data_IF_634259456823
#
_entry.id   IF_634259456823
#
_cell.length_a   1.000
_cell.length_b   1.000
_cell.length_c   1.000
_cell.angle_alpha   90.00
_cell.angle_beta   90.00
_cell.angle_gamma   90.00
#
_symmetry.space_group_name_H-M   'P 1'
#
loop_
_entity.id
_entity.type
_entity.pdbx_description
1 polymer ?
#
# COMPACT_ATOMS: atom_id res chain seq x y z
N UNK A 1 3.97 20.72 -15.24
CA UNK A 1 4.96 19.32 -14.71
C UNK A 1 6.41 19.35 -14.22
N UNK A 2 7.25 19.07 -13.36
CA UNK A 2 8.58 19.69 -13.26
C UNK A 2 9.18 18.30 -13.56
N UNK A 3 10.37 18.40 -13.87
CA UNK A 3 11.26 17.10 -14.29
C UNK A 3 11.37 16.40 -13.40
N UNK A 4 11.63 16.64 -12.15
CA UNK A 4 11.71 16.28 -10.76
C UNK A 4 10.44 15.32 -10.35
N UNK A 5 9.31 16.14 -10.63
CA UNK A 5 8.10 15.48 -10.17
C UNK A 5 7.51 14.07 -11.07
N UNK A 6 8.38 13.76 -12.39
CA UNK A 6 8.15 12.36 -13.24
C UNK A 6 9.18 12.13 -12.39
N UNK A 7 9.93 12.02 -12.02
CA UNK A 7 11.29 11.13 -11.07
C UNK A 7 11.21 10.65 -9.96
N UNK A 8 10.43 11.59 -9.09
CA UNK A 8 9.60 10.81 -7.92
C UNK A 8 8.04 9.90 -8.33
N UNK A 9 7.56 10.36 -9.25
CA UNK A 9 6.61 9.54 -9.78
C UNK A 9 6.75 7.87 -10.10
N UNK A 10 8.33 7.72 -11.21
CA UNK A 10 8.41 6.54 -11.14
C UNK A 10 9.25 6.01 -10.29
N UNK A 11 9.52 6.20 -9.54
CA UNK A 11 9.91 6.12 -8.30
C UNK A 11 8.90 5.16 -7.08
N UNK A 12 7.64 6.12 -7.10
CA UNK A 12 6.94 5.47 -6.16
C UNK A 12 5.71 4.32 -6.82
N UNK A 13 5.74 4.39 -8.36
CA UNK A 13 5.64 3.29 -9.40
C UNK A 13 6.12 2.06 -8.90
N UNK A 14 7.55 2.00 -9.32
CA UNK A 14 8.83 1.01 -8.89
C UNK A 14 8.38 0.48 -7.60
N UNK A 15 8.42 1.50 -6.58
CA UNK A 15 8.54 0.78 -4.84
C UNK A 15 6.91 0.43 -4.79
N UNK A 16 6.22 0.84 -5.39
CA UNK A 16 4.82 0.28 -4.90
C UNK A 16 4.50 -1.14 -5.68
N UNK A 17 5.28 -1.37 -7.28
CA UNK A 17 5.30 -3.15 -7.57
C UNK A 17 5.95 -3.82 -6.23
N UNK A 18 6.47 -3.39 -5.41
CA UNK A 18 7.41 -4.37 -4.81
C UNK A 18 6.14 -4.33 -3.30
N UNK A 19 5.97 -2.89 -3.02
CA UNK A 19 5.12 -2.65 -1.86
C UNK A 19 3.19 -2.82 -2.03
N UNK A 20 2.76 -3.66 -2.79
CA UNK A 20 2.14 -3.86 -3.13
C UNK A 20 0.86 -3.86 -1.60
N UNK A 21 1.17 -3.91 -0.87
CA UNK A 21 0.50 -4.22 0.57
C UNK A 21 0.12 -2.32 1.01
N UNK A 22 0.96 -1.60 0.60
CA UNK A 22 1.37 -0.14 1.19
C UNK A 22 0.42 0.54 -0.05
N UNK A 23 -0.92 1.40 0.51
CA UNK A 23 -1.74 2.39 -0.53
C UNK A 23 -0.95 3.48 -0.81
N UNK A 24 -0.31 3.82 -0.22
CA UNK A 24 0.38 5.10 -0.47
C UNK A 24 2.05 5.29 -0.25
N UNK A 25 2.75 5.87 -0.94
CA UNK A 25 4.30 5.61 -0.83
C UNK A 25 4.86 6.88 -0.88
N UNK A 26 5.53 7.19 0.32
CA UNK A 26 6.42 8.30 0.25
C UNK A 26 7.56 8.40 -0.10
N UNK A 27 7.84 9.47 -1.50
CA UNK A 27 9.03 10.11 -2.19
C UNK A 27 10.40 10.39 -1.02
N UNK A 28 11.72 10.65 -1.68
CA UNK A 28 12.52 11.19 -0.94
C UNK A 28 12.34 12.56 -0.46
N UNK A 29 10.90 13.06 -1.80
CA UNK A 29 11.14 14.63 -1.22
C UNK A 29 9.65 14.47 0.10
N UNK A 30 9.51 14.07 0.72
CA UNK A 30 8.48 13.93 1.51
C UNK A 30 7.13 14.14 0.83
N UNK A 31 6.77 13.67 -0.73
CA UNK A 31 5.74 13.97 -0.94
C UNK A 31 4.94 12.23 -0.95
N UNK A 32 3.60 12.13 -0.89
CA UNK A 32 2.83 10.79 -1.08
C UNK A 32 2.56 10.71 -2.14
N UNK A 33 2.53 9.40 -3.08
CA UNK A 33 2.13 8.80 -3.92
C UNK A 33 1.09 7.42 -3.75
N UNK A 34 -0.10 7.93 -4.60
CA UNK A 34 -1.11 6.84 -4.47
C UNK A 34 -0.21 5.50 -5.27
N UNK A 35 -0.42 4.16 -4.30
CA UNK A 35 -0.38 3.22 -5.05
C UNK A 35 -0.79 2.55 -5.98
N UNK A 36 -0.74 2.72 -7.38
CA UNK A 36 -1.81 1.71 -8.38
C UNK A 36 -1.53 0.29 -8.10
N UNK A 37 -0.59 0.01 -7.39
CA UNK A 37 -0.59 -1.52 -7.46
C UNK A 37 -1.36 -2.25 -5.64
N UNK A 38 -2.00 -1.22 -4.93
CA UNK A 38 -2.50 -1.66 -4.02
C UNK A 38 -4.03 -1.97 -4.00
N UNK A 39 -4.45 -3.17 -3.49
CA UNK A 39 -5.43 -3.78 -4.12
C UNK A 39 -6.59 -3.97 -2.55
N UNK A 40 -6.04 -3.31 -1.64
CA UNK A 40 -6.76 -3.47 -0.13
C UNK A 40 -7.68 -2.22 -0.12
N UNK A 41 -8.38 -2.38 1.42
CA UNK A 41 -9.48 -1.20 1.82
C UNK A 41 -8.76 0.30 1.16
N UNK A 42 -9.71 1.05 0.82
CA UNK A 42 -9.57 2.48 0.51
C UNK A 42 -8.85 2.93 2.13
N UNK A 43 -7.63 3.42 1.94
CA UNK A 43 -6.82 4.04 3.26
C UNK A 43 -6.89 5.22 2.91
N UNK A 44 -7.08 6.36 4.07
CA UNK A 44 -7.15 7.49 3.36
C UNK A 44 -5.74 8.32 3.40
N UNK A 45 -5.65 9.14 2.66
CA UNK A 45 -4.06 9.94 2.75
C UNK A 45 -3.53 10.09 4.15
N UNK A 46 -2.52 9.64 4.13
CA UNK A 46 -1.57 9.88 5.69
C UNK A 46 -1.83 10.87 6.35
N UNK A 47 -1.69 12.07 5.71
CA UNK A 47 -1.81 13.41 6.25
C UNK A 47 -2.95 14.33 5.86
N UNK A 48 -4.13 13.40 5.65
CA UNK A 48 -5.44 13.95 5.47
C UNK A 48 -5.94 13.70 7.67
N UNK A 49 -6.68 15.12 7.30
CA UNK A 49 -7.41 14.72 9.03
C UNK A 49 -8.85 13.46 9.14
N UNK A 50 -9.15 13.12 7.77
CA UNK A 50 -9.27 11.63 8.18
C UNK A 50 -8.82 10.46 8.57
N UNK A 51 -7.50 10.42 8.12
CA UNK A 51 -6.47 9.82 9.21
C UNK A 51 -6.28 9.33 9.99
N UNK A 52 -6.70 10.36 10.90
CA UNK A 52 -6.63 10.38 12.43
C UNK A 52 -7.82 9.87 12.96
N UNK A 53 -9.26 9.85 12.29
CA UNK A 53 -10.37 8.97 12.82
C UNK A 53 -10.44 7.99 12.45
N UNK A 54 -9.59 7.46 11.15
CA UNK A 54 -9.54 5.92 10.63
C UNK A 54 -8.68 5.22 11.67
N UNK A 55 -7.58 5.78 12.05
CA UNK A 55 -6.59 5.37 13.21
C UNK A 55 -7.32 4.98 14.22
N UNK A 56 -7.67 5.90 14.70
CA UNK A 56 -8.74 6.31 15.97
C UNK A 56 -9.69 4.81 16.10
N UNK A 57 -10.22 4.59 15.15
CA UNK A 57 -11.21 3.68 15.01
C UNK A 57 -11.05 1.96 15.12
N UNK A 58 -10.02 2.11 13.92
CA UNK A 58 -9.46 1.04 13.66
C UNK A 58 -8.19 0.44 14.34
N UNK A 59 -7.13 1.66 14.66
CA UNK A 59 -6.18 1.73 15.70
C UNK A 59 -5.08 1.03 14.18
N UNK A 60 -3.63 1.66 14.78
CA UNK A 60 -2.39 1.85 13.57
C UNK A 60 -2.16 0.72 13.63
N UNK A 61 -2.38 -1.14 14.43
CA UNK A 61 -2.31 -2.14 13.34
C UNK A 61 -3.48 -2.42 12.51
N UNK A 62 -4.70 -1.98 12.71
CA UNK A 62 -5.77 -2.18 11.44
C UNK A 62 -5.33 -1.10 9.99
N UNK A 63 -4.32 -0.31 10.35
CA UNK A 63 -3.96 0.16 8.80
C UNK A 63 -2.86 -0.15 8.50
N UNK A 64 -2.09 -1.29 9.38
CA UNK A 64 -0.90 -2.09 8.98
C UNK A 64 -1.35 -3.72 8.80
N UNK A 65 -2.51 -4.23 9.32
CA UNK A 65 -3.52 -5.44 8.98
C UNK A 65 -3.60 -5.70 7.46
N UNK A 66 -5.01 -4.61 7.32
CA UNK A 66 -5.37 -4.30 5.94
C UNK A 66 -4.26 -4.34 4.25
N UNK A 67 -2.70 -4.02 5.25
CA UNK A 67 -1.79 -4.24 4.27
C UNK A 67 -1.18 -6.00 4.16
N UNK A 68 -1.47 -6.71 5.56
CA UNK A 68 -1.01 -7.89 5.74
C UNK A 68 -1.73 -9.07 5.64
N UNK A 69 -3.26 -8.91 5.49
CA UNK A 69 -3.93 -9.68 5.24
C UNK A 69 -4.58 -10.02 3.45
N UNK A 70 -3.23 -10.65 2.78
CA UNK A 70 -3.16 -11.05 1.84
C UNK A 70 -2.56 -12.58 2.51
N UNK A 71 -3.67 -13.03 3.39
CA UNK A 71 -3.79 -14.61 3.57
C UNK A 71 -3.68 -15.12 1.99
N UNK A 72 -2.68 -14.95 1.35
CA UNK A 72 -2.25 -16.08 0.69
C UNK A 72 -3.11 -17.43 1.03
N UNK A 73 -3.86 -18.30 0.48
CA UNK A 73 -4.20 -19.45 0.87
C UNK A 73 -3.36 -20.38 0.81
N UNK A 74 -3.16 -21.56 2.00
CA UNK A 74 -1.75 -22.24 2.18
C UNK A 74 -2.07 -22.92 0.29
N UNK A 75 -0.74 -23.39 -0.09
CA UNK A 75 -0.85 -23.68 -1.53
C UNK A 75 -1.65 -25.57 -0.82
N UNK A 76 -2.38 -25.78 -1.27
CA UNK A 76 -3.01 -26.85 -0.98
C UNK A 76 -2.93 -27.77 -1.73
N UNK A 77 -1.50 -28.32 -1.40
CA UNK A 77 -0.82 -29.15 -2.05
C UNK A 77 -1.63 -30.63 -3.15
N UNK A 78 -1.69 -29.78 -4.40
CA UNK A 78 -2.32 -30.80 -5.55
C UNK A 78 -1.48 -32.07 -5.49
N UNK A 79 -2.24 -32.60 -4.81
CA UNK A 79 -1.79 -34.34 -4.95
C UNK A 79 -1.77 -34.81 -6.25
N UNK A 80 -0.63 -34.95 -7.31
CA UNK A 80 -0.85 -34.96 -8.90
C UNK A 80 -0.62 -36.49 -8.49
N UNK A 81 -2.14 -37.05 -8.95
CA UNK A 81 -1.73 -38.59 -9.10
C UNK A 81 -1.11 -39.37 -10.10
N UNK A 82 0.08 -40.23 -9.63
CA UNK A 82 0.80 -40.92 -10.94
C UNK A 82 0.41 -41.09 -11.98
#
# INVERSE_FOLDING_TARGET
MSFESLTDRDYALEAGRVRTDCAWVLSDRDVWYPNPFYVGLRVPHPEDDSAHDYVSEHGIDASRDLTASKTVPPLEEWEIPY
#
